data_IF_914719258225
#
_entry.id   IF_914719258225
#
_cell.length_a   1.000
_cell.length_b   1.000
_cell.length_c   1.000
_cell.angle_alpha   90.00
_cell.angle_beta   90.00
_cell.angle_gamma   90.00
#
_symmetry.space_group_name_H-M   'P 1'
#
loop_
_entity.id
_entity.type
_entity.pdbx_description
1 polymer ?
#
# COMPACT_ATOMS: atom_id res chain seq x y z
N UNK A 1 -14.31 0.87 6.45
CA UNK A 1 -14.25 1.92 6.04
C UNK A 1 -14.80 2.24 4.84
N UNK A 2 -16.23 3.29 4.72
CA UNK A 2 -16.26 3.97 3.46
C UNK A 2 -15.57 4.72 2.64
N UNK A 3 -15.19 5.12 1.95
CA UNK A 3 -14.54 5.87 0.83
C UNK A 3 -15.19 6.64 0.16
N UNK A 4 -15.32 7.74 0.26
CA UNK A 4 -16.02 9.11 -0.40
C UNK A 4 -15.21 9.93 -0.55
N UNK A 5 -14.72 9.88 -2.19
CA UNK A 5 -13.82 10.89 -2.48
C UNK A 5 -14.27 12.42 -3.09
N UNK A 6 -15.79 12.13 -3.25
CA UNK A 6 -16.49 13.43 -3.48
C UNK A 6 -17.12 14.63 -2.05
N UNK A 7 -16.80 13.68 -0.79
CA UNK A 7 -17.39 14.50 -0.21
C UNK A 7 -16.13 14.96 0.92
N UNK A 8 -14.99 14.13 0.52
CA UNK A 8 -13.45 14.11 1.65
C UNK A 8 -13.28 15.62 1.11
N UNK A 9 -12.70 15.75 2.49
CA UNK A 9 -11.95 16.93 2.63
C UNK A 9 -10.56 16.88 1.52
N UNK A 10 -10.62 17.75 0.36
CA UNK A 10 -9.29 17.81 0.05
C UNK A 10 -8.36 18.33 1.11
N UNK A 11 -7.29 17.86 1.37
CA UNK A 11 -6.02 18.34 1.64
C UNK A 11 -5.43 18.89 0.94
N UNK A 12 -4.96 19.07 -0.26
CA UNK A 12 -3.95 19.66 -1.35
C UNK A 12 -4.41 19.49 -2.74
N UNK A 13 -4.43 21.31 -3.46
CA UNK A 13 -4.05 20.30 -4.58
C UNK A 13 -3.19 21.53 -5.76
N UNK A 14 -2.58 20.23 -6.55
CA UNK A 14 -1.30 21.16 -7.34
C UNK A 14 -0.97 20.69 -8.37
N UNK A 15 -0.10 21.25 -8.97
CA UNK A 15 0.67 20.32 -10.39
C UNK A 15 1.47 19.61 -10.32
N UNK A 16 1.32 18.21 -10.65
CA UNK A 16 2.26 17.06 -10.64
C UNK A 16 3.37 17.10 -12.00
N UNK A 17 3.15 17.50 -12.98
CA UNK A 17 4.04 17.68 -14.36
C UNK A 17 3.00 18.81 -15.32
N UNK A 18 3.43 19.07 -15.92
CA UNK A 18 2.89 20.07 -17.15
C UNK A 18 1.28 19.45 -17.58
N UNK A 19 0.41 20.15 -17.09
CA UNK A 19 -0.99 20.28 -17.48
C UNK A 19 -2.02 19.31 -16.66
N UNK A 20 -1.18 18.78 -15.58
CA UNK A 20 -1.91 17.30 -14.82
C UNK A 20 -1.50 18.20 -13.37
N UNK A 21 -3.40 18.17 -12.78
CA UNK A 21 -3.10 18.43 -11.14
C UNK A 21 -3.29 17.19 -10.40
N UNK A 22 -3.37 17.64 -9.56
CA UNK A 22 -3.68 16.21 -8.90
C UNK A 22 -4.30 17.00 -7.11
N UNK A 23 -5.49 15.95 -6.62
CA UNK A 23 -6.02 16.33 -5.65
C UNK A 23 -5.87 15.13 -4.46
N UNK A 24 -4.79 15.69 -3.28
CA UNK A 24 -4.89 15.35 -2.32
C UNK A 24 -5.77 14.63 -0.90
N UNK A 25 -6.38 13.74 -1.09
CA UNK A 25 -7.34 13.15 0.17
C UNK A 25 -6.93 12.29 1.25
N UNK A 26 -7.34 12.36 2.53
CA UNK A 26 -7.25 11.11 3.13
C UNK A 26 -8.30 10.65 4.09
N UNK A 27 -8.07 9.16 3.90
CA UNK A 27 -8.83 8.13 4.79
C UNK A 27 -7.97 7.49 5.77
N UNK A 28 -8.32 7.75 7.06
CA UNK A 28 -7.65 7.12 8.35
C UNK A 28 -6.06 7.47 8.49
N UNK A 29 -5.10 6.74 8.15
CA UNK A 29 -3.51 7.17 7.91
C UNK A 29 -3.22 7.10 6.53
N UNK A 30 -4.27 6.68 5.24
CA UNK A 30 -4.18 6.76 4.07
C UNK A 30 -4.28 7.54 3.22
N UNK A 31 -3.41 8.16 2.09
CA UNK A 31 -3.71 9.00 1.23
C UNK A 31 -3.96 8.80 -0.13
N UNK A 32 -4.78 9.89 -0.47
CA UNK A 32 -5.67 9.12 -2.05
C UNK A 32 -4.84 10.82 -2.90
N UNK A 33 -4.91 10.09 -4.11
CA UNK A 33 -3.81 11.16 -5.36
C UNK A 33 -5.30 10.73 -6.43
N UNK A 34 -5.82 11.62 -6.60
CA UNK A 34 -6.51 11.61 -7.97
C UNK A 34 -5.84 12.65 -8.98
N UNK A 35 -5.69 12.83 -10.23
CA UNK A 35 -5.16 12.58 -11.28
C UNK A 35 -6.02 13.69 -12.08
N UNK A 36 -5.62 14.69 -12.74
CA UNK A 36 -7.04 15.21 -13.55
C UNK A 36 -6.35 16.68 -14.16
N UNK A 37 -6.62 16.82 -15.97
CA UNK A 37 -6.23 17.90 -16.99
C UNK A 37 -6.50 19.04 -16.07
N UNK A 38 -5.38 19.72 -16.26
CA UNK A 38 -5.54 21.35 -15.58
C UNK A 38 -7.06 22.14 -16.21
N UNK A 39 -7.19 22.01 -17.38
CA UNK A 39 -8.25 22.46 -17.97
C UNK A 39 -9.64 21.68 -17.81
N UNK A 40 -10.08 20.90 -16.98
CA UNK A 40 -11.03 20.29 -16.03
C UNK A 40 -11.43 20.72 -14.66
N UNK A 41 -12.40 20.76 -14.20
CA UNK A 41 -12.54 20.93 -12.93
C UNK A 41 -12.53 19.14 -12.06
N UNK A 42 -11.88 19.12 -10.98
CA UNK A 42 -11.67 18.20 -10.10
C UNK A 42 -12.39 16.38 -10.17
N UNK A 43 -13.68 17.46 -10.14
CA UNK A 43 -15.01 16.55 -9.74
C UNK A 43 -15.12 15.40 -10.77
N UNK A 44 -15.14 15.22 -11.94
CA UNK A 44 -15.24 14.83 -13.19
C UNK A 44 -14.39 13.63 -12.85
N UNK A 45 -12.84 13.62 -12.76
CA UNK A 45 -12.32 12.32 -12.33
C UNK A 45 -12.54 12.11 -10.68
N UNK A 46 -12.72 12.83 -9.67
CA UNK A 46 -13.34 12.37 -8.36
C UNK A 46 -14.02 11.22 -8.40
N UNK A 47 -15.05 11.68 -9.50
CA UNK A 47 -16.60 10.81 -9.80
C UNK A 47 -16.06 9.46 -9.99
N UNK A 48 -15.33 9.75 -11.47
CA UNK A 48 -14.72 8.26 -11.61
C UNK A 48 -13.97 7.51 -10.77
N UNK A 49 -13.26 8.46 -10.29
CA UNK A 49 -12.22 7.55 -8.83
C UNK A 49 -13.19 7.00 -7.73
N UNK A 50 -14.14 7.47 -7.61
CA UNK A 50 -15.24 7.41 -6.37
C UNK A 50 -15.88 5.98 -6.76
N UNK A 51 -15.78 5.59 -8.57
CA UNK A 51 -16.56 3.96 -8.77
C UNK A 51 -15.83 2.82 -8.46
N UNK A 52 -14.54 3.23 -7.99
CA UNK A 52 -13.53 1.81 -7.94
C UNK A 52 -12.47 1.92 -6.54
N UNK A 53 -12.98 3.35 -5.97
CA UNK A 53 -11.90 2.94 -4.60
C UNK A 53 -12.20 2.91 -3.46
N UNK A 54 -13.55 1.96 -3.36
CA UNK A 54 -13.67 1.43 -2.65
C UNK A 54 -13.41 -0.30 -2.69
N UNK A 55 -13.69 -0.78 -4.05
CA UNK A 55 -12.97 -2.36 -4.22
C UNK A 55 -11.14 -1.90 -4.28
N UNK A 56 -10.53 -0.93 -4.61
CA UNK A 56 -9.40 -0.40 -4.44
C UNK A 56 -8.84 -0.80 -2.50
N UNK A 57 -9.27 -0.29 -2.06
CA UNK A 57 -9.27 0.03 -0.40
C UNK A 57 -9.72 -1.52 0.01
N UNK A 58 -11.01 -1.94 -0.34
CA UNK A 58 -11.09 -3.64 -0.24
C UNK A 58 -10.23 -4.64 -0.39
N UNK A 59 -9.25 -4.41 -1.53
CA UNK A 59 -7.84 -5.21 -1.91
C UNK A 59 -6.24 -4.90 -1.56
N UNK A 60 -6.41 -4.08 -0.74
CA UNK A 60 -5.45 -3.62 0.42
C UNK A 60 -4.66 -5.01 0.51
N UNK A 61 -5.43 -5.98 1.51
CA UNK A 61 -4.38 -6.73 2.26
C UNK A 61 -3.96 -7.48 1.12
N UNK A 62 -4.67 -8.32 -0.53
CA UNK A 62 -4.23 -8.56 -1.43
C UNK A 62 -2.87 -8.05 -2.08
N UNK A 63 -3.10 -6.48 -1.94
CA UNK A 63 -2.03 -5.99 -2.41
C UNK A 63 -0.95 -6.05 -2.09
N UNK A 64 -0.95 -5.88 -0.54
CA UNK A 64 -0.05 -6.68 0.58
C UNK A 64 0.42 -7.41 -0.01
N UNK A 65 -0.02 -8.54 0.46
CA UNK A 65 0.94 -10.01 -0.24
C UNK A 65 1.34 -9.89 -1.73
N UNK A 66 0.92 -9.62 -2.55
CA UNK A 66 1.32 -9.38 -3.69
C UNK A 66 2.49 -9.02 -3.98
N UNK A 67 2.93 -7.64 -3.03
CA UNK A 67 3.90 -7.19 -3.29
C UNK A 67 5.09 -7.96 -2.34
N UNK A 68 4.77 -8.85 -0.95
CA UNK A 68 5.41 -9.70 -0.10
C UNK A 68 5.76 -10.42 -1.12
N UNK A 69 5.36 -11.27 -2.43
CA UNK A 69 6.13 -11.92 -3.12
C UNK A 69 7.49 -11.43 -4.03
N UNK A 70 7.57 -10.27 -4.17
CA UNK A 70 8.42 -9.13 -4.65
C UNK A 70 9.59 -8.64 -3.73
N UNK A 71 9.39 -8.83 -3.00
CA UNK A 71 9.97 -8.53 -1.58
C UNK A 71 11.26 -9.38 -1.54
N UNK A 72 13.14 -8.77 -1.29
CA UNK A 72 13.96 -9.93 -0.69
C UNK A 72 13.32 -10.98 0.17
N UNK A 73 14.17 -12.49 0.37
CA UNK A 73 13.94 -13.42 0.67
C UNK A 73 13.52 -13.27 2.47
N UNK A 74 14.50 -12.47 3.09
CA UNK A 74 14.44 -11.91 4.30
C UNK A 74 12.95 -11.69 4.56
N UNK A 75 12.17 -10.78 3.68
CA UNK A 75 11.04 -9.87 4.11
C UNK A 75 10.12 -11.10 3.36
N UNK A 76 10.30 -11.85 2.72
CA UNK A 76 8.91 -12.85 2.76
C UNK A 76 9.53 -13.80 4.03
N UNK A 77 10.33 -14.24 4.80
CA UNK A 77 10.07 -14.64 6.11
C UNK A 77 9.67 -14.32 7.07
N UNK A 78 9.56 -12.92 7.06
CA UNK A 78 8.95 -12.33 8.41
C UNK A 78 7.43 -12.23 7.23
N UNK A 79 6.79 -12.04 6.72
CA UNK A 79 5.54 -12.08 6.14
C UNK A 79 4.92 -12.91 6.39
N UNK A 80 5.50 -14.63 6.13
CA UNK A 80 5.11 -15.75 6.59
C UNK A 80 4.96 -16.04 7.84
N UNK A 81 5.93 -15.40 8.96
CA UNK A 81 5.44 -15.36 10.47
C UNK A 81 4.52 -14.41 10.48
N UNK A 82 4.19 -13.51 10.02
CA UNK A 82 2.97 -12.78 10.23
C UNK A 82 1.73 -13.07 10.17
N UNK A 83 2.01 -13.65 8.49
CA UNK A 83 0.47 -14.48 8.32
C UNK A 83 0.16 -15.95 8.94
N UNK A 84 1.07 -16.37 9.75
CA UNK A 84 0.94 -17.69 10.89
C UNK A 84 0.41 -17.41 12.31
N UNK A 85 0.69 -15.82 12.14
CA UNK A 85 -0.15 -15.45 13.69
C UNK A 85 1.05 -15.45 14.56
N UNK A 86 2.54 -15.00 14.30
CA UNK A 86 3.58 -14.95 15.34
C UNK A 86 3.95 -13.78 15.61
N UNK A 87 3.25 -12.73 14.41
CA UNK A 87 3.51 -11.36 14.47
C UNK A 87 2.02 -10.88 14.81
N UNK A 88 2.10 -9.22 15.18
CA UNK A 88 0.79 -8.64 15.61
C UNK A 88 0.54 -7.74 14.74
N UNK A 89 1.61 -7.29 13.25
CA UNK A 89 1.81 -6.44 12.84
C UNK A 89 2.18 -6.72 11.53
N UNK A 90 1.42 -6.33 10.43
CA UNK A 90 2.40 -6.75 8.64
C UNK A 90 3.37 -6.07 8.74
N UNK A 91 4.81 -6.11 8.01
CA UNK A 91 5.70 -5.96 7.96
C UNK A 91 5.78 -4.19 6.97
N UNK A 92 4.55 -4.43 6.31
CA UNK A 92 4.62 -3.62 4.81
C UNK A 92 2.98 -2.71 5.18
N UNK A 93 3.09 -1.60 4.86
CA UNK A 93 1.89 -0.81 5.07
C UNK A 93 1.67 -0.20 3.21
N UNK A 94 0.71 -0.17 3.34
CA UNK A 94 0.13 0.81 1.82
C UNK A 94 -0.29 2.00 2.51
N UNK A 95 0.56 2.92 2.13
CA UNK A 95 0.27 4.37 2.39
C UNK A 95 0.10 5.49 1.57
N UNK A 96 -0.08 5.09 0.01
CA UNK A 96 -1.44 5.56 -0.88
C UNK A 96 -2.17 4.99 -1.89
N UNK A 97 -2.99 5.74 -1.88
CA UNK A 97 -3.62 5.18 -3.57
C UNK A 97 -3.58 6.01 -4.23
N UNK A 98 -3.27 5.77 -5.85
CA UNK A 98 -2.90 6.58 -6.57
C UNK A 98 -4.01 6.21 -8.13
N UNK A 99 -4.71 7.24 -8.55
CA UNK A 99 -6.02 7.36 -9.55
C UNK A 99 -5.11 8.19 -10.56
N UNK A 100 -3.95 7.83 -11.14
CA UNK A 100 -3.18 8.94 -12.60
C UNK A 100 -4.54 8.77 -13.52
N UNK A 101 -3.53 9.26 -13.99
CA UNK A 101 -4.40 10.69 -15.40
C UNK A 101 -4.38 9.07 -16.67
N UNK A 102 -3.23 8.64 -17.42
CA UNK A 102 -3.50 7.79 -18.29
C UNK A 102 -3.09 6.67 -17.74
N UNK A 103 -3.52 6.09 -16.33
CA UNK A 103 -3.90 4.53 -15.96
C UNK A 103 -5.33 4.95 -15.71
N UNK A 104 -5.66 3.60 -15.87
CA UNK A 104 -7.66 3.21 -16.04
C UNK A 104 -7.49 2.42 -14.79
N UNK A 105 -6.32 2.36 -14.11
CA UNK A 105 -6.01 1.37 -12.57
C UNK A 105 -5.85 2.05 -11.74
N UNK A 106 -6.02 1.77 -10.70
CA UNK A 106 -5.09 2.54 -9.65
C UNK A 106 -4.00 2.14 -8.93
N UNK A 107 -2.97 2.94 -8.68
CA UNK A 107 -1.77 1.89 -8.24
C UNK A 107 -1.56 2.08 -6.43
N UNK A 108 -1.10 1.55 -5.81
CA UNK A 108 -0.30 1.32 -4.25
C UNK A 108 0.76 1.60 -4.16
N UNK A 109 1.12 2.83 -3.44
CA UNK A 109 2.58 3.08 -2.68
C UNK A 109 2.49 2.30 -1.49
N UNK A 110 3.62 1.41 -1.35
CA UNK A 110 3.73 0.70 0.01
C UNK A 110 5.50 0.74 0.40
N UNK A 111 5.15 0.66 1.54
CA UNK A 111 6.51 0.85 2.55
C UNK A 111 6.49 -0.22 3.22
N UNK A 112 8.22 -0.37 4.37
CA UNK A 112 7.94 -0.75 5.71
C UNK A 112 6.50 0.21 6.72
N UNK A 113 5.75 -0.60 7.76
CA UNK A 113 4.90 -0.18 8.29
C UNK A 113 6.09 0.23 9.71
N UNK A 114 5.10 1.62 10.34
CA UNK A 114 6.22 2.18 11.20
C UNK A 114 5.39 1.41 12.36
N UNK A 115 4.20 0.46 12.76
CA UNK A 115 3.92 0.06 13.64
C UNK A 115 4.99 -1.24 14.23
N UNK A 116 5.81 -1.57 13.07
CA UNK A 116 5.81 -3.01 12.98
C UNK A 116 7.71 -3.04 13.89
N UNK A 117 7.78 -3.58 14.88
CA UNK A 117 9.18 -3.72 15.21
C UNK A 117 10.14 -4.45 14.67
N UNK A 118 10.95 -3.72 14.07
CA UNK A 118 12.27 -4.82 13.46
C UNK A 118 13.79 -4.74 14.40
N UNK A 119 13.21 -4.17 15.66
CA UNK A 119 14.31 -4.48 17.31
C UNK A 119 13.62 -5.61 17.88
N UNK A 120 12.84 -6.35 17.70
CA UNK A 120 12.30 -7.06 18.43
C UNK A 120 12.75 -8.80 17.64
N UNK A 121 12.50 -9.52 18.58
CA UNK A 121 12.84 -11.02 18.47
C UNK A 121 11.53 -11.79 18.61
N UNK A 122 11.51 -12.70 17.52
CA UNK A 122 10.23 -13.67 17.42
C UNK A 122 10.44 -15.27 18.47
N UNK A 123 9.49 -15.47 19.02
CA UNK A 123 9.84 -16.94 18.88
C UNK A 123 9.07 -17.95 18.12
N UNK A 124 9.89 -18.89 17.67
CA UNK A 124 9.45 -19.83 16.70
C UNK A 124 9.74 -21.55 17.38
N UNK A 125 8.81 -22.16 16.99
CA UNK A 125 9.29 -23.63 17.22
C UNK A 125 9.72 -24.49 15.69
N UNK A 126 10.48 -25.10 15.70
CA UNK A 126 11.41 -25.88 14.96
C UNK A 126 10.63 -27.05 14.79
N UNK A 127 10.87 -28.04 13.44
CA UNK A 127 10.24 -29.26 13.08
C UNK A 127 10.26 -30.25 14.48
N UNK A 128 11.21 -30.30 15.23
CA UNK A 128 11.17 -30.93 16.78
C UNK A 128 11.03 -30.24 18.01
N UNK A 129 9.89 -29.42 17.83
CA UNK A 129 9.23 -28.65 18.86
C UNK A 129 9.94 -28.05 19.90
N UNK A 130 11.34 -27.68 19.14
CA UNK A 130 12.14 -26.75 19.94
C UNK A 130 12.08 -25.10 19.73
N UNK A 131 11.81 -24.28 20.48
CA UNK A 131 11.47 -22.83 20.66
C UNK A 131 12.90 -21.91 20.34
N UNK A 132 13.44 -21.27 19.47
CA UNK A 132 14.29 -20.64 19.13
C UNK A 132 14.11 -19.22 18.70
N UNK A 133 14.95 -18.17 19.50
CA UNK A 133 14.44 -16.77 19.25
C UNK A 133 15.27 -16.28 18.31
N UNK A 134 14.40 -15.58 17.14
CA UNK A 134 14.43 -15.48 15.79
C UNK A 134 14.96 -13.52 16.12
N UNK A 135 16.20 -12.74 16.01
CA UNK A 135 16.11 -11.64 15.35
C UNK A 135 15.08 -10.81 14.56
N UNK A 136 14.53 -9.65 14.33
CA UNK A 136 13.99 -9.36 13.35
C UNK A 136 14.94 -8.95 12.54
N UNK A 137 16.04 -7.55 13.41
CA UNK A 137 16.36 -6.58 12.44
C UNK A 137 17.38 -7.27 11.72
N UNK A 138 17.73 -8.76 11.21
CA UNK A 138 18.15 -8.89 10.65
C UNK A 138 17.86 -9.26 8.93
N UNK A 139 16.69 -9.09 9.43
CA UNK A 139 15.50 -9.08 8.27
C UNK A 139 14.86 -7.81 7.66
N UNK A 140 15.13 -6.52 8.42
CA UNK A 140 14.91 -5.26 7.74
C UNK A 140 15.37 -4.76 7.02
N UNK A 141 14.77 -4.14 5.71
CA UNK A 141 15.39 -3.88 4.64
C UNK A 141 15.86 -2.63 4.73
N UNK A 142 16.73 -2.37 3.37
CA UNK A 142 17.96 -1.07 3.43
C UNK A 142 16.66 0.03 3.16
N UNK A 143 16.75 1.24 4.12
CA UNK A 143 16.75 2.64 4.03
C UNK A 143 16.15 3.04 2.42
N UNK A 144 14.86 3.48 2.51
CA UNK A 144 14.10 4.34 1.30
C UNK A 144 13.62 2.76 0.78
N UNK A 145 13.12 2.09 1.24
CA UNK A 145 12.26 0.65 0.59
C UNK A 145 11.00 1.15 0.63
N UNK A 146 11.00 1.35 -0.44
CA UNK A 146 9.58 1.21 -1.42
C UNK A 146 9.06 0.85 -2.39
N UNK A 147 7.59 0.56 -2.77
CA UNK A 147 6.91 -0.49 -3.90
C UNK A 147 5.75 0.16 -4.23
N UNK A 148 5.56 0.06 -5.52
CA UNK A 148 4.44 0.59 -6.17
C UNK A 148 3.88 -0.64 -6.86
N UNK A 149 2.83 -0.82 -6.50
CA UNK A 149 1.64 -2.06 -7.21
C UNK A 149 0.68 -1.61 -7.80
N UNK A 150 0.16 -2.23 -9.10
CA UNK A 150 -0.85 -1.99 -9.69
C UNK A 150 -2.08 -2.80 -10.22
N UNK A 151 -3.35 -2.29 -9.62
CA UNK A 151 -4.38 -2.70 -9.59
C UNK A 151 -5.30 -3.44 -11.07
N UNK A 152 -5.22 -4.35 -11.46
CA UNK A 152 -5.72 -4.45 -12.82
C UNK A 152 -6.95 -5.09 -12.74
N UNK A 153 -7.49 -6.04 -11.32
CA UNK A 153 -9.10 -6.33 -11.04
C UNK A 153 -8.83 -6.43 -9.99
N UNK A 154 -10.30 -7.08 -9.45
CA UNK A 154 -10.16 -7.82 -8.25
C UNK A 154 -9.37 -8.43 -8.31
N UNK A 155 -8.43 -8.67 -6.87
CA UNK A 155 -6.89 -9.56 -7.04
C UNK A 155 -6.53 -9.70 -7.54
N UNK A 156 -6.10 -9.07 -8.67
CA UNK A 156 -5.20 -8.49 -9.94
C UNK A 156 -4.13 -7.75 -9.94
N UNK A 157 -3.03 -7.92 -9.69
CA UNK A 157 -2.15 -6.51 -9.54
C UNK A 157 -0.86 -6.97 -10.50
N UNK A 158 0.12 -5.67 -10.45
CA UNK A 158 1.41 -5.95 -11.54
C UNK A 158 2.34 -5.19 -10.89
N UNK A 159 3.80 -4.76 -11.44
CA UNK A 159 4.73 -4.13 -11.10
C UNK A 159 4.36 -2.97 -11.52
N UNK A 160 4.48 -2.05 -10.62
CA UNK A 160 4.86 -0.74 -11.54
C UNK A 160 6.12 -0.46 -11.85
N UNK A 161 6.85 -0.32 -12.53
CA UNK A 161 8.25 -0.20 -12.71
C UNK A 161 8.85 1.43 -13.02
#
# INVERSE_FOLDING_TARGET
MQIDLLNGAMLGHWETSAGVMQCELQFGSRLFYVQHPTNEPPQRRLAAAQQQVQAAWDDIPLALAFAEQRCEPGMRTVWQWYARGALSFPPLAVYSIHFELDSPYPSYSLSLNPDFNWKASVRLEDELGQEHLQPLAQYEPREGFWLSVRRLGAGQFQNQI
#
